data_IF_259866756571
#
_entry.id   IF_259866756571
#
_cell.length_a   1.000
_cell.length_b   1.000
_cell.length_c   1.000
_cell.angle_alpha   90.00
_cell.angle_beta   90.00
_cell.angle_gamma   90.00
#
_symmetry.space_group_name_H-M   'P 1'
#
loop_
_entity.id
_entity.type
_entity.pdbx_description
1 polymer ?
#
# COMPACT_ATOMS: atom_id res chain seq x y z
N UNK A 1 -9.31 11.41 -9.58
CA UNK A 1 -7.87 11.76 -10.50
C UNK A 1 -6.99 10.95 -11.11
N UNK A 2 -6.45 10.25 -10.18
CA UNK A 2 -6.10 8.85 -10.56
C UNK A 2 -6.76 7.04 -10.79
N UNK A 3 -7.56 7.72 -11.04
CA UNK A 3 -8.30 6.78 -11.78
C UNK A 3 -7.99 5.83 -13.03
N UNK A 4 -7.63 4.59 -13.58
CA UNK A 4 -7.15 4.22 -14.56
C UNK A 4 -7.31 2.57 -14.32
N UNK A 5 -6.81 2.15 -15.46
CA UNK A 5 -6.91 0.46 -15.43
C UNK A 5 -5.96 -0.09 -14.91
N UNK A 6 -6.08 -0.97 -13.77
CA UNK A 6 -4.97 -1.57 -13.19
C UNK A 6 -5.09 -2.79 -12.35
N UNK A 7 -4.51 -3.42 -11.40
CA UNK A 7 -4.49 -4.07 -11.06
C UNK A 7 -5.43 -4.52 -9.50
N UNK A 8 -6.37 -5.09 -9.34
CA UNK A 8 -7.23 -4.90 -8.39
C UNK A 8 -6.39 -4.88 -6.99
N UNK A 9 -5.75 -5.60 -7.05
CA UNK A 9 -4.75 -5.62 -5.53
C UNK A 9 -4.17 -4.77 -5.34
N UNK A 10 -3.47 -3.38 -6.25
CA UNK A 10 -3.25 -2.05 -5.99
C UNK A 10 -4.70 -1.22 -5.34
N UNK A 11 -5.81 -1.53 -5.72
CA UNK A 11 -6.92 -0.24 -4.83
C UNK A 11 -7.23 -1.07 -3.52
N UNK A 12 -6.93 -2.60 -3.30
CA UNK A 12 -7.71 -3.06 -2.19
C UNK A 12 -6.18 -2.54 -1.16
N UNK A 13 -5.08 -3.05 -1.82
CA UNK A 13 -3.91 -2.61 -0.67
C UNK A 13 -3.69 -1.14 -0.22
N UNK A 14 -4.09 -0.19 -1.19
CA UNK A 14 -3.46 1.08 -1.04
C UNK A 14 -5.31 1.29 -0.10
N UNK A 15 -6.18 0.89 0.10
CA UNK A 15 -7.53 1.03 0.60
C UNK A 15 -7.63 0.68 2.24
N UNK A 16 -6.55 -0.90 2.27
CA UNK A 16 -6.12 -1.08 3.63
C UNK A 16 -5.07 -0.05 4.62
N UNK A 17 -4.18 0.24 3.66
CA UNK A 17 -2.79 1.32 3.51
C UNK A 17 -3.44 2.85 4.34
N UNK A 18 -4.70 3.02 3.53
CA UNK A 18 -5.21 4.26 3.84
C UNK A 18 -5.67 4.16 5.54
N UNK A 19 -6.13 3.09 6.16
CA UNK A 19 -6.35 2.73 7.39
C UNK A 19 -5.27 3.32 8.48
N UNK A 20 -4.15 3.08 8.49
CA UNK A 20 -3.23 3.59 9.16
C UNK A 20 -3.13 5.53 8.90
N UNK A 21 -3.92 6.33 7.83
CA UNK A 21 -3.50 7.55 8.17
C UNK A 21 -4.95 8.66 8.11
N UNK A 22 -4.21 9.16 8.98
CA UNK A 22 -5.29 10.25 9.44
C UNK A 22 -5.35 11.36 9.25
N UNK A 23 -6.28 12.27 7.96
CA UNK A 23 -5.25 13.31 7.20
C UNK A 23 -6.49 14.54 7.66
N UNK A 24 -6.67 14.37 9.43
CA UNK A 24 -8.16 15.33 9.70
C UNK A 24 -6.76 16.45 10.98
N UNK A 25 -5.73 15.93 11.00
CA UNK A 25 -4.84 16.60 11.60
C UNK A 25 -4.51 18.46 12.06
N UNK A 26 -5.03 18.93 12.55
CA UNK A 26 -5.30 20.59 12.56
C UNK A 26 -3.64 21.04 11.92
N UNK A 27 -2.86 20.16 13.12
CA UNK A 27 -0.84 20.83 13.18
C UNK A 27 -0.56 20.34 11.75
N UNK A 28 0.90 20.78 11.63
CA UNK A 28 1.69 20.19 10.49
C UNK A 28 2.44 18.99 11.34
N UNK A 29 2.41 17.69 10.75
CA UNK A 29 1.91 17.73 8.95
C UNK A 29 0.75 17.84 8.68
N UNK A 30 -0.07 18.11 9.24
CA UNK A 30 -1.69 18.18 8.75
C UNK A 30 -2.25 16.47 8.01
N UNK A 31 -1.12 15.42 8.55
CA UNK A 31 -1.76 14.12 9.27
C UNK A 31 -0.68 13.47 9.94
N UNK A 32 -1.89 12.64 10.69
CA UNK A 32 -0.96 11.34 10.94
C UNK A 32 -0.91 9.72 11.05
N UNK A 33 0.19 9.59 11.04
CA UNK A 33 0.32 8.07 10.65
C UNK A 33 0.58 7.10 12.18
N UNK A 34 -0.22 6.20 12.24
CA UNK A 34 -0.61 4.98 13.65
C UNK A 34 -0.64 3.66 12.63
N UNK A 35 0.39 3.05 12.52
CA UNK A 35 0.69 1.70 11.84
C UNK A 35 -0.12 0.74 12.84
N UNK A 36 -0.89 0.70 13.91
CA UNK A 36 -1.75 -0.43 14.33
C UNK A 36 -3.25 -0.20 14.15
N UNK A 37 -3.27 1.02 13.39
CA UNK A 37 -4.52 1.16 12.67
C UNK A 37 -4.63 0.34 11.62
N UNK A 38 -3.60 -0.44 10.90
CA UNK A 38 -3.58 -1.16 9.49
C UNK A 38 -4.70 -2.57 10.11
N UNK A 39 -5.49 -2.80 9.12
CA UNK A 39 -6.89 -3.63 9.34
C UNK A 39 -6.61 -5.18 9.87
N UNK A 40 -7.10 -5.69 10.70
CA UNK A 40 -6.81 -7.26 11.18
C UNK A 40 -6.84 -8.27 10.21
N UNK A 41 -6.06 -9.67 10.42
CA UNK A 41 -6.14 -10.10 9.69
C UNK A 41 -7.28 -10.71 8.73
N UNK A 42 -7.81 -10.76 10.22
CA UNK A 42 -9.87 -10.95 10.02
C UNK A 42 -10.74 -10.11 9.55
N UNK A 43 -10.71 -8.83 9.65
CA UNK A 43 -11.21 -7.47 8.90
C UNK A 43 -10.65 -7.65 7.26
N UNK A 44 -9.38 -8.10 7.01
CA UNK A 44 -8.83 -8.07 5.45
C UNK A 44 -9.30 -9.39 4.89
N UNK A 45 -9.51 -10.69 5.43
CA UNK A 45 -10.12 -11.54 5.16
C UNK A 45 -11.91 -11.64 4.73
N UNK A 46 -12.64 -10.87 5.75
CA UNK A 46 -13.88 -10.09 5.31
C UNK A 46 -14.26 -9.00 4.55
N UNK A 47 -13.44 -8.14 3.93
CA UNK A 47 -13.28 -7.16 3.48
C UNK A 47 -12.67 -8.13 1.88
N UNK A 48 -11.97 -9.09 1.57
CA UNK A 48 -11.92 -10.15 0.39
C UNK A 48 -12.93 -10.79 0.37
N UNK A 49 -13.47 -11.63 1.13
CA UNK A 49 -14.50 -12.32 1.02
C UNK A 49 -16.16 -12.02 0.24
N UNK A 50 -16.23 -10.36 1.18
CA UNK A 50 -17.14 -9.35 1.16
C UNK A 50 -17.02 -9.00 -0.65
N UNK A 51 -15.85 -8.75 -0.85
CA UNK A 51 -15.51 -7.97 -2.80
C UNK A 51 -15.94 -9.32 -3.72
N UNK A 52 -14.87 -10.68 -3.21
CA UNK A 52 -14.88 -11.78 -4.23
C UNK A 52 -17.02 -12.11 -4.45
N UNK A 53 -17.50 -12.08 -3.49
CA UNK A 53 -19.12 -12.36 -3.68
C UNK A 53 -19.86 -11.65 -4.14
N UNK A 54 -19.39 -10.34 -4.31
CA UNK A 54 -20.17 -9.30 -4.89
C UNK A 54 -19.79 -9.19 -6.28
N UNK A 55 -18.44 -9.92 -6.87
CA UNK A 55 -18.04 -9.83 -7.98
C UNK A 55 -19.08 -11.12 -8.68
N UNK A 56 -19.57 -12.12 -7.74
CA UNK A 56 -19.35 -13.31 -7.96
C UNK A 56 -18.57 -14.26 -8.35
N UNK A 57 -17.30 -14.31 -8.09
CA UNK A 57 -15.98 -14.80 -8.23
C UNK A 57 -15.84 -16.21 -7.58
N UNK A 58 -15.43 -16.79 -7.79
CA UNK A 58 -15.05 -18.54 -6.81
C UNK A 58 -13.80 -18.35 -6.73
N UNK A 59 -12.77 -17.52 -6.97
CA UNK A 59 -11.45 -17.23 -6.77
C UNK A 59 -11.04 -17.70 -4.89
N UNK A 60 -9.62 -18.13 -4.78
CA UNK A 60 -9.73 -18.20 -3.31
C UNK A 60 -9.00 -17.11 -2.55
N UNK A 61 -10.12 -16.58 -1.43
CA UNK A 61 -9.68 -15.64 -0.98
C UNK A 61 -8.30 -15.25 -0.07
N UNK A 62 -7.73 -16.65 -0.02
CA UNK A 62 -6.59 -16.73 0.24
C UNK A 62 -5.01 -15.87 -0.36
N UNK A 63 -5.82 -16.72 -1.78
CA UNK A 63 -4.59 -16.20 -2.98
C UNK A 63 -4.77 -14.82 -3.36
N UNK A 64 -5.80 -14.57 -3.29
CA UNK A 64 -6.14 -12.97 -3.53
C UNK A 64 -5.73 -12.13 -1.99
N UNK A 65 -5.54 -12.39 -1.17
CA UNK A 65 -4.97 -11.73 -0.06
C UNK A 65 -3.71 -11.70 -0.25
N UNK A 66 -2.76 -12.76 -0.97
CA UNK A 66 -1.05 -12.54 -1.10
C UNK A 66 -1.22 -11.78 -2.53
N UNK A 67 -1.57 -11.60 -2.98
CA UNK A 67 -1.49 -10.47 -4.34
C UNK A 67 -1.60 -8.93 -3.67
N UNK A 68 -2.57 -9.01 -2.57
CA UNK A 68 -2.87 -7.49 -1.83
C UNK A 68 -1.85 -7.75 -1.21
N UNK A 69 -1.43 -8.24 -0.15
CA UNK A 69 -0.09 -7.98 0.20
C UNK A 69 1.36 -7.87 -0.18
N UNK A 70 1.28 -8.17 -1.60
CA UNK A 70 2.97 -7.55 -2.02
C UNK A 70 2.07 -6.27 -2.96
N UNK A 71 0.98 -5.80 -3.31
CA UNK A 71 0.74 -4.94 -3.80
C UNK A 71 0.50 -3.69 -2.45
N UNK A 72 0.87 -3.67 -1.64
CA UNK A 72 1.08 -2.62 -0.11
C UNK A 72 2.22 -2.07 -0.45
N UNK A 73 3.55 -2.97 -1.00
CA UNK A 73 4.29 -2.38 -1.31
C UNK A 73 4.33 -0.96 -2.17
N UNK A 74 3.73 -1.36 -3.12
CA UNK A 74 3.67 -1.19 -4.90
C UNK A 74 2.91 0.75 -4.44
N UNK A 75 1.50 0.26 -3.26
CA UNK A 75 1.32 1.94 -2.78
C UNK A 75 1.80 2.42 -1.84
N UNK A 76 2.88 2.16 -1.26
CA UNK A 76 4.08 2.80 -0.80
C UNK A 76 4.79 3.57 -1.13
N UNK A 77 5.31 2.65 -2.11
CA UNK A 77 6.10 3.44 -3.24
C UNK A 77 5.38 4.12 -4.33
N UNK A 78 4.37 4.03 -4.48
CA UNK A 78 3.84 4.95 -5.55
C UNK A 78 3.33 6.53 -4.57
N UNK A 79 2.76 6.54 -3.75
CA UNK A 79 2.50 7.52 -2.80
C UNK A 79 3.53 8.31 -2.18
N UNK A 80 5.03 7.66 -1.90
CA UNK A 80 6.22 7.65 -1.36
C UNK A 80 6.91 8.65 -2.67
N UNK A 81 6.70 8.26 -3.54
CA UNK A 81 7.23 9.43 -4.69
C UNK A 81 6.43 10.41 -4.75
N UNK A 82 5.01 10.13 -5.15
CA UNK A 82 4.06 11.22 -5.40
C UNK A 82 4.52 12.62 -4.55
N UNK A 83 4.56 11.81 -2.73
CA UNK A 83 5.03 13.04 -1.63
C UNK A 83 6.09 13.42 -2.31
N UNK A 84 7.31 12.70 -2.38
CA UNK A 84 9.02 13.54 -2.78
C UNK A 84 8.29 14.93 -3.68
N UNK A 85 7.83 14.19 -4.93
CA UNK A 85 6.89 15.50 -5.97
C UNK A 85 6.79 16.70 -5.59
N UNK A 86 5.58 16.52 -5.00
CA UNK A 86 4.89 17.23 -4.21
C UNK A 86 5.05 18.21 -3.01
N UNK A 87 6.72 17.57 -2.38
CA UNK A 87 6.80 18.70 -1.60
C UNK A 87 7.61 19.93 -2.19
N UNK A 88 7.84 20.06 -3.29
CA UNK A 88 8.77 20.80 -4.06
C UNK A 88 7.35 21.62 -4.93
N UNK A 89 5.90 20.94 -5.44
CA UNK A 89 5.31 21.75 -6.47
C UNK A 89 3.86 22.00 -5.71
N UNK A 90 3.32 21.68 -4.87
CA UNK A 90 2.06 21.92 -4.39
C UNK A 90 2.41 22.90 -3.13
N UNK A 91 1.16 23.71 -3.57
CA UNK A 91 0.86 24.62 -3.24
C UNK A 91 -0.11 24.68 -1.62
N UNK A 92 -0.58 23.74 -1.42
CA UNK A 92 -1.36 22.54 -0.32
C UNK A 92 -0.62 22.81 0.94
N UNK A 93 -0.91 23.33 2.60
CA UNK A 93 0.04 23.07 3.66
C UNK A 93 -0.05 21.57 4.21
N UNK A 94 0.73 20.76 3.43
CA UNK A 94 0.71 19.41 4.03
C UNK A 94 2.22 19.27 4.04
N UNK A 95 2.57 17.98 4.90
CA UNK A 95 3.76 17.85 5.35
C UNK A 95 3.98 16.74 4.49
N UNK A 96 4.01 17.05 2.92
CA UNK A 96 4.66 16.43 1.83
C UNK A 96 6.09 15.68 1.65
N UNK A 97 6.76 16.18 2.45
CA UNK A 97 8.22 15.70 2.59
C UNK A 97 8.08 14.22 3.49
N UNK A 98 7.74 14.41 4.86
CA UNK A 98 7.13 13.85 5.86
C UNK A 98 6.50 12.71 5.66
N UNK A 99 5.97 12.62 5.13
CA UNK A 99 4.58 12.01 4.30
C UNK A 99 5.79 11.05 3.46
N UNK A 100 6.19 11.60 2.36
CA UNK A 100 6.76 10.52 1.72
C UNK A 100 8.15 9.72 2.25
N UNK A 101 8.58 10.39 3.36
CA UNK A 101 9.77 9.27 4.44
C UNK A 101 8.97 8.51 5.31
N UNK A 102 7.70 8.85 5.45
CA UNK A 102 6.72 7.77 6.20
C UNK A 102 6.79 6.86 4.81
N UNK A 103 5.69 6.89 3.90
CA UNK A 103 5.40 5.98 3.44
C UNK A 103 6.72 5.19 2.64
N UNK A 104 7.89 5.70 2.58
CA UNK A 104 8.80 4.68 2.13
C UNK A 104 9.63 4.14 3.26
N UNK A 105 9.87 4.50 4.23
CA UNK A 105 10.00 3.97 5.52
C UNK A 105 9.33 2.46 5.58
N UNK A 106 7.83 2.37 5.58
CA UNK A 106 6.95 1.50 5.76
C UNK A 106 7.01 0.69 4.46
N UNK A 107 7.70 1.03 3.02
CA UNK A 107 7.91 0.22 2.09
C UNK A 107 8.92 -0.51 2.29
N UNK A 108 9.88 0.05 2.89
CA UNK A 108 11.03 -0.78 3.14
C UNK A 108 11.04 -1.69 4.09
N UNK A 109 10.46 -1.25 5.55
CA UNK A 109 9.82 -2.32 6.08
C UNK A 109 9.25 -3.69 5.57
N UNK A 110 8.56 -3.42 4.89
CA UNK A 110 7.31 -4.28 4.26
C UNK A 110 8.42 -5.21 3.28
N UNK A 111 9.00 -4.54 2.44
CA UNK A 111 10.26 -5.28 1.84
C UNK A 111 11.40 -6.06 2.38
N UNK A 112 11.80 -5.90 3.93
CA UNK A 112 12.47 -6.17 4.43
C UNK A 112 11.99 -7.83 5.33
N UNK A 113 10.43 -7.76 5.72
CA UNK A 113 9.65 -8.50 5.83
C UNK A 113 9.30 -9.59 4.66
N UNK A 114 8.73 -9.57 3.67
CA UNK A 114 8.79 -10.33 1.93
C UNK A 114 10.45 -10.74 1.76
N UNK A 115 11.37 -10.20 2.22
CA UNK A 115 12.57 -10.71 2.09
C UNK A 115 13.75 -11.55 2.20
N UNK A 116 13.03 -11.51 3.67
CA UNK A 116 13.50 -12.28 5.25
C UNK A 116 12.45 -13.53 5.10
N UNK A 117 11.29 -13.54 4.61
CA UNK A 117 10.66 -14.68 4.28
C UNK A 117 10.56 -15.72 2.50
N UNK A 118 11.68 -15.21 2.30
CA UNK A 118 12.09 -15.81 0.87
C UNK A 118 10.80 -15.65 -0.28
N UNK A 119 9.68 -15.29 -0.09
CA UNK A 119 8.60 -14.89 -1.36
C UNK A 119 9.02 -14.04 -2.26
N UNK A 120 10.11 -12.89 -2.21
CA UNK A 120 10.81 -12.42 -3.02
C UNK A 120 12.23 -12.87 -3.92
N UNK A 121 12.52 -14.73 -3.54
CA UNK A 121 13.69 -14.82 -4.42
C UNK A 121 13.62 -14.52 -5.64
N UNK A 122 13.96 -13.19 -6.31
CA UNK A 122 14.44 -13.00 -7.81
C UNK A 122 14.99 -14.51 -8.55
N UNK A 123 14.32 -14.50 -9.41
CA UNK A 123 14.64 -15.22 -10.64
C UNK A 123 15.22 -14.41 -11.40
N UNK A 124 16.54 -14.12 -11.71
CA UNK A 124 17.39 -13.61 -12.19
C UNK A 124 18.73 -14.59 -12.47
N UNK A 125 18.33 -15.71 -13.48
CA UNK A 125 18.96 -16.28 -14.38
C UNK A 125 18.79 -16.79 -15.67
N UNK A 126 17.90 -16.06 -16.41
CA UNK A 126 17.13 -16.41 -17.52
C UNK A 126 17.53 -14.91 -18.33
N UNK A 127 18.27 -13.94 -18.05
CA UNK A 127 18.75 -13.32 -19.27
C UNK A 127 20.47 -13.10 -18.49
N UNK A 128 21.26 -14.00 -19.26
CA UNK A 128 22.41 -14.10 -20.25
C UNK A 128 22.81 -14.17 -21.41
N UNK A 129 22.74 -13.17 -22.22
CA UNK A 129 22.90 -13.07 -23.56
C UNK A 129 24.50 -13.89 -23.59
#
# INVERSE_FOLDING_TARGET
EYCSYNYRSFDIANHFVEWMYDYTEPNHPFYREDCSNYPTEEQRQLFIRAYLDERGSRENPNEVMKEVEVFALASHFFWAMWGLVNAETSKIPFGYWEYACSRLTCYQQLKHKFGGSGQLKRKMNDYTI
#
